data_IF_709977794158
#
_entry.id   IF_709977794158
#
_cell.length_a   1.000
_cell.length_b   1.000
_cell.length_c   1.000
_cell.angle_alpha   90.00
_cell.angle_beta   90.00
_cell.angle_gamma   90.00
#
_symmetry.space_group_name_H-M   'P 1'
#
loop_
_entity.id
_entity.type
_entity.pdbx_description
1 polymer ?
#
# COMPACT_ATOMS: atom_id res chain seq x y z
N UNK A 1 8.33 -0.12 18.36
CA UNK A 1 8.34 0.49 17.04
C UNK A 1 8.23 -1.49 15.69
N UNK A 2 7.40 -0.76 14.68
CA UNK A 2 6.79 -2.00 14.08
C UNK A 2 7.96 -2.28 13.30
N UNK A 3 7.78 -4.06 12.92
CA UNK A 3 8.83 -4.65 11.90
C UNK A 3 7.64 -4.36 10.65
N UNK A 4 8.51 -3.97 9.40
CA UNK A 4 7.75 -4.42 8.17
C UNK A 4 8.28 -5.22 7.83
N UNK A 5 7.31 -6.37 6.90
CA UNK A 5 7.78 -7.36 6.42
C UNK A 5 6.72 -7.29 4.64
N UNK A 6 8.04 -6.96 4.05
CA UNK A 6 7.35 -7.42 2.57
C UNK A 6 7.08 -9.18 2.08
N UNK A 7 5.89 -9.72 2.20
CA UNK A 7 5.84 -11.11 2.01
C UNK A 7 6.29 -11.83 0.59
N UNK A 8 5.81 -10.39 -0.19
CA UNK A 8 5.71 -11.03 -1.77
C UNK A 8 5.72 -9.44 -2.36
N UNK A 9 6.82 -9.11 -3.44
CA UNK A 9 6.97 -8.38 -4.24
C UNK A 9 6.18 -8.45 -5.32
N UNK A 10 5.16 -6.98 -5.58
CA UNK A 10 4.64 -6.61 -6.63
C UNK A 10 5.33 -6.86 -8.04
N UNK A 11 4.55 -7.10 -9.37
CA UNK A 11 5.02 -6.72 -10.51
C UNK A 11 3.67 -6.34 -11.50
N UNK A 12 3.98 -5.91 -12.48
CA UNK A 12 3.06 -5.19 -13.40
C UNK A 12 3.92 -5.45 -14.80
N UNK A 13 3.60 -6.15 -15.74
CA UNK A 13 4.08 -6.28 -17.11
C UNK A 13 3.33 -6.47 -17.94
N UNK A 14 2.97 -5.58 -19.03
CA UNK A 14 2.49 -5.64 -19.85
C UNK A 14 2.53 -6.67 -21.02
N UNK A 15 1.54 -7.39 -21.64
CA UNK A 15 1.78 -8.45 -22.18
C UNK A 15 1.41 -8.36 -24.13
N UNK A 16 0.65 -7.08 -24.02
CA UNK A 16 0.11 -6.80 -25.57
C UNK A 16 -0.34 -5.68 -25.44
N UNK A 17 -1.59 -4.84 -26.14
CA UNK A 17 -1.82 -3.88 -26.36
C UNK A 17 -2.99 -3.96 -25.29
N UNK A 18 -3.57 -5.02 -24.97
CA UNK A 18 -5.03 -5.18 -24.50
C UNK A 18 -4.95 -6.26 -22.78
N UNK A 19 -3.64 -6.58 -23.22
CA UNK A 19 -3.64 -7.53 -21.79
C UNK A 19 -2.37 -6.95 -21.14
N UNK A 20 -2.55 -7.24 -19.57
CA UNK A 20 -1.41 -7.15 -18.70
C UNK A 20 -1.39 -8.23 -17.55
N UNK A 21 -0.17 -8.56 -17.13
CA UNK A 21 0.21 -9.73 -15.41
C UNK A 21 0.64 -9.16 -14.83
N UNK A 22 -0.21 -9.03 -13.85
CA UNK A 22 0.16 -7.86 -12.63
C UNK A 22 -0.34 -8.81 -11.20
N UNK A 23 0.44 -8.08 -10.48
CA UNK A 23 -0.32 -8.85 -8.53
C UNK A 23 0.34 -8.20 -8.29
N UNK A 24 -0.26 -7.49 -6.60
CA UNK A 24 0.36 -6.62 -6.04
C UNK A 24 1.49 -6.89 -4.79
N UNK A 25 2.38 -5.87 -4.50
CA UNK A 25 2.76 -6.40 -3.73
C UNK A 25 2.22 -6.58 -2.25
N UNK A 26 2.40 -7.36 -1.38
CA UNK A 26 1.75 -8.14 -0.24
C UNK A 26 3.12 -7.70 1.46
N UNK A 27 2.19 -6.92 2.08
CA UNK A 27 3.11 -6.70 3.30
C UNK A 27 2.03 -6.76 4.39
N UNK A 28 3.07 -7.29 5.41
CA UNK A 28 3.12 -7.58 6.93
C UNK A 28 3.50 -6.53 7.92
N UNK A 29 2.80 -6.05 8.60
CA UNK A 29 3.20 -4.98 9.84
C UNK A 29 3.43 -5.75 11.10
N UNK A 30 4.23 -5.63 11.50
CA UNK A 30 3.79 -6.56 13.11
C UNK A 30 4.36 -5.22 14.19
N UNK A 31 3.49 -4.74 15.08
CA UNK A 31 3.56 -4.08 16.25
C UNK A 31 2.44 -4.47 16.89
N UNK A 32 2.12 -3.45 17.99
CA UNK A 32 1.01 -3.87 19.14
C UNK A 32 -0.53 -5.12 18.25
N UNK A 33 -0.39 -4.47 16.78
CA UNK A 33 -0.96 -5.28 16.12
C UNK A 33 -0.65 -5.92 14.97
N UNK A 34 -1.39 -7.04 14.58
CA UNK A 34 -0.84 -7.91 13.23
C UNK A 34 -1.70 -7.10 11.96
N UNK A 35 -0.84 -6.58 11.39
CA UNK A 35 -1.86 -5.62 9.68
C UNK A 35 -1.01 -6.38 8.45
N UNK A 36 -2.40 -6.80 7.55
CA UNK A 36 -1.39 -7.42 5.98
C UNK A 36 -2.53 -6.02 5.50
N UNK A 37 -1.16 -5.78 4.38
CA UNK A 37 -1.61 -4.46 3.86
C UNK A 37 -1.52 -5.56 2.17
N UNK A 38 -2.99 -4.99 1.40
CA UNK A 38 -3.03 -5.74 0.29
C UNK A 38 -2.78 -7.23 0.37
N UNK A 39 -3.74 -7.58 -0.68
CA UNK A 39 -3.98 -9.53 -0.22
C UNK A 39 -4.24 -10.37 -1.42
N UNK A 40 -2.91 -9.47 -2.87
CA UNK A 40 -3.13 -10.24 -3.83
C UNK A 40 -4.57 -10.73 -4.80
N UNK A 41 -4.07 -11.27 -5.78
CA UNK A 41 -5.75 -12.08 -6.49
C UNK A 41 -6.10 -13.07 -6.25
N UNK A 42 -7.11 -13.28 -6.06
CA UNK A 42 -7.89 -14.86 -5.63
C UNK A 42 -6.95 -15.68 -5.74
N UNK A 43 -6.57 -16.07 -6.21
CA UNK A 43 -5.20 -17.34 -6.74
C UNK A 43 -4.18 -17.51 -5.40
N UNK A 44 -4.02 -16.30 -4.52
CA UNK A 44 -2.44 -16.33 -4.10
C UNK A 44 -2.97 -16.73 -2.85
N UNK A 45 -4.19 -17.67 -2.30
CA UNK A 45 -4.45 -17.97 -0.70
C UNK A 45 -3.36 -18.43 -0.35
N UNK A 46 -3.17 -19.55 -0.85
CA UNK A 46 -2.16 -20.52 -0.51
C UNK A 46 -0.77 -20.18 0.05
N UNK A 47 -0.47 -19.43 -1.07
CA UNK A 47 0.79 -18.40 -0.86
C UNK A 47 1.04 -17.43 0.45
N UNK A 48 -0.02 -16.54 0.76
CA UNK A 48 -0.44 -15.47 1.74
C UNK A 48 -0.22 -16.72 3.23
N UNK A 49 -1.12 -17.75 2.92
CA UNK A 49 -1.48 -18.47 4.19
C UNK A 49 -0.24 -18.83 4.24
N UNK A 50 0.83 -19.57 3.61
CA UNK A 50 2.39 -20.06 3.80
C UNK A 50 3.36 -18.99 4.20
N UNK A 51 3.25 -17.90 4.47
CA UNK A 51 4.01 -16.78 4.17
C UNK A 51 3.66 -16.47 5.87
N UNK A 52 2.40 -16.15 6.05
CA UNK A 52 2.17 -15.96 7.44
C UNK A 52 2.44 -16.82 8.35
N UNK A 53 2.89 -18.52 8.07
CA UNK A 53 3.02 -19.44 8.89
C UNK A 53 4.69 -19.37 8.98
N UNK A 54 5.32 -18.98 8.01
CA UNK A 54 6.87 -18.61 7.88
C UNK A 54 6.86 -17.62 9.00
N UNK A 55 6.27 -15.94 9.52
CA UNK A 55 6.10 -15.22 10.53
C UNK A 55 5.62 -16.06 11.68
N UNK A 56 5.00 -17.41 11.83
CA UNK A 56 4.55 -18.12 12.89
C UNK A 56 3.29 -16.92 13.33
N UNK A 57 2.44 -16.35 12.42
CA UNK A 57 1.04 -16.51 12.39
C UNK A 57 0.40 -17.46 11.52
N UNK A 58 -1.01 -16.71 11.87
CA UNK A 58 -2.38 -17.90 11.15
C UNK A 58 -3.66 -16.62 10.55
N UNK A 59 -3.93 -16.68 9.73
CA UNK A 59 -4.82 -15.82 8.99
C UNK A 59 -5.59 -14.94 10.14
N UNK A 60 -6.10 -15.86 11.57
CA UNK A 60 -6.97 -15.49 12.10
C UNK A 60 -6.34 -14.76 13.74
N UNK A 61 -4.59 -14.31 13.34
CA UNK A 61 -3.82 -13.54 14.43
C UNK A 61 -3.50 -12.25 13.30
N UNK A 62 -4.09 -11.94 12.55
CA UNK A 62 -4.04 -10.73 11.70
C UNK A 62 -5.32 -9.75 12.30
N UNK A 63 -5.23 -8.89 12.75
CA UNK A 63 -6.12 -7.71 13.46
C UNK A 63 -6.60 -6.54 12.79
N UNK A 64 -5.54 -6.47 11.48
CA UNK A 64 -6.31 -5.29 10.09
C UNK A 64 -5.98 -6.19 9.44
N UNK A 65 -6.81 -6.12 7.89
CA UNK A 65 -6.76 -5.95 6.61
C UNK A 65 -6.74 -4.39 6.13
N UNK A 66 -5.75 -4.21 5.50
CA UNK A 66 -5.88 -2.62 4.65
C UNK A 66 -5.79 -3.34 3.43
N UNK A 67 -6.53 -2.58 2.46
CA UNK A 67 -6.23 -2.99 0.81
C UNK A 67 -6.06 -1.08 0.45
N UNK A 68 -5.18 -0.86 -0.25
CA UNK A 68 -4.41 0.31 -0.39
C UNK A 68 -5.86 0.88 -1.28
N UNK A 69 -6.26 0.16 -1.97
CA UNK A 69 -7.66 0.48 -2.83
C UNK A 69 -8.55 -0.89 -3.40
N UNK A 70 -9.44 -0.95 -4.35
CA UNK A 70 -10.29 -2.22 -4.36
C UNK A 70 -10.09 -2.66 -6.03
N UNK A 71 -8.89 -2.55 -6.71
CA UNK A 71 -8.03 -3.55 -7.47
C UNK A 71 -8.54 -4.86 -7.22
N UNK A 72 -9.02 -5.96 -8.11
CA UNK A 72 -8.74 -7.23 -8.02
C UNK A 72 -7.37 -7.69 -7.27
N UNK A 73 -6.87 -7.18 -7.87
CA UNK A 73 -5.12 -7.69 -7.30
C UNK A 73 -4.80 -7.59 -6.10
N UNK A 74 -5.45 -6.76 -5.39
CA UNK A 74 -5.27 -5.89 -3.87
C UNK A 74 -6.28 -6.51 -3.03
N UNK A 75 -7.21 -6.77 -2.95
CA UNK A 75 -8.27 -7.93 -2.30
C UNK A 75 -8.06 -9.15 -2.35
N UNK A 76 -7.99 -9.56 -3.25
CA UNK A 76 -8.55 -10.88 -4.04
C UNK A 76 -8.60 -12.06 -2.75
N UNK A 77 -7.57 -11.81 -1.35
CA UNK A 77 -8.09 -13.19 -0.14
C UNK A 77 -8.49 -12.29 0.84
N UNK A 78 -9.25 -11.04 1.07
CA UNK A 78 -9.71 -10.31 2.24
C UNK A 78 -10.22 -11.43 2.66
N UNK A 79 -11.58 -12.52 2.33
CA UNK A 79 -11.81 -13.83 3.12
C UNK A 79 -11.00 -14.51 3.50
N UNK A 80 -9.93 -14.84 3.32
CA UNK A 80 -8.76 -15.09 4.77
C UNK A 80 -9.06 -14.54 6.30
N UNK A 81 -9.41 -13.37 6.12
CA UNK A 81 -9.04 -12.86 7.34
C UNK A 81 -10.57 -12.51 8.30
N UNK A 82 -11.34 -13.32 8.47
CA UNK A 82 -12.29 -13.21 8.93
C UNK A 82 -12.65 -12.63 10.55
N UNK A 83 -11.54 -12.54 11.39
CA UNK A 83 -11.78 -12.00 12.27
C UNK A 83 -11.05 -10.26 12.40
N UNK A 84 -10.18 -9.87 11.27
CA UNK A 84 -10.11 -9.02 11.15
C UNK A 84 -10.70 -7.27 10.84
N UNK A 85 -10.51 -6.27 11.69
CA UNK A 85 -11.10 -5.25 11.03
C UNK A 85 -10.41 -4.77 9.46
N UNK A 86 -11.64 -4.77 8.90
CA UNK A 86 -11.14 -4.52 6.76
C UNK A 86 -11.38 -2.87 6.86
N UNK A 87 -10.13 -1.97 5.86
CA UNK A 87 -9.96 -0.66 5.40
C UNK A 87 -9.63 -1.11 3.85
N UNK A 88 -10.63 -1.53 3.13
CA UNK A 88 -10.45 -1.06 1.95
C UNK A 88 -10.89 0.46 1.26
N UNK A 89 -9.72 0.77 0.86
CA UNK A 89 -9.38 2.03 0.37
C UNK A 89 -10.06 3.01 1.67
N UNK A 90 -11.27 4.04 1.52
CA UNK A 90 -11.99 4.63 2.29
C UNK A 90 -13.29 4.22 3.20
N UNK A 91 -13.11 2.43 2.85
CA UNK A 91 -14.24 2.14 3.28
C UNK A 91 -13.72 1.25 4.99
N UNK A 92 -14.03 1.23 6.46
CA UNK A 92 -14.14 0.55 7.46
C UNK A 92 -15.36 -0.29 7.53
N UNK A 93 -14.31 -1.96 7.69
CA UNK A 93 -15.74 -2.47 8.24
C UNK A 93 -15.34 -3.81 8.44
N UNK A 94 -16.21 -4.17 9.68
CA UNK A 94 -15.93 -5.58 10.26
C UNK A 94 -17.04 -6.89 9.75
N UNK A 95 -16.92 -8.02 9.04
CA UNK A 95 -17.96 -8.82 8.77
C UNK A 95 -18.89 -7.53 7.93
N UNK A 96 -20.12 -7.50 8.14
CA UNK A 96 -21.34 -6.68 7.65
C UNK A 96 -21.90 -5.18 8.35
N UNK A 97 -20.81 -5.17 9.20
CA UNK A 97 -20.88 -3.63 10.35
C UNK A 97 -19.73 -3.03 9.57
N UNK A 98 -20.58 -1.99 8.35
CA UNK A 98 -19.59 -0.65 8.18
C UNK A 98 -19.68 0.81 9.14
N UNK A 99 -18.39 1.38 9.45
CA UNK A 99 -18.09 2.16 10.00
C UNK A 99 -17.44 3.39 9.63
N UNK A 100 -18.37 4.33 10.48
CA UNK A 100 -18.51 5.85 9.45
C UNK A 100 -16.98 6.13 9.75
N UNK A 101 -16.10 6.71 9.10
CA UNK A 101 -14.75 6.96 9.77
C UNK A 101 -14.32 8.41 8.90
N UNK A 102 -13.66 9.23 9.56
CA UNK A 102 -12.74 10.37 8.62
C UNK A 102 -11.62 10.33 7.77
N UNK A 103 -11.69 9.20 7.69
CA UNK A 103 -10.43 9.15 6.78
C UNK A 103 -10.14 9.86 5.83
N UNK A 104 -11.11 10.47 5.14
CA UNK A 104 -10.93 11.62 4.05
C UNK A 104 -10.36 13.03 4.69
N UNK A 105 -10.23 13.06 6.00
CA UNK A 105 -10.04 13.88 6.07
C UNK A 105 -8.85 14.32 7.72
N UNK A 106 -8.85 13.12 8.22
CA UNK A 106 -7.63 12.83 9.15
C UNK A 106 -7.48 11.12 9.22
N UNK A 107 -6.23 11.07 9.82
CA UNK A 107 -5.08 9.80 9.49
C UNK A 107 -6.47 8.88 10.75
N UNK A 108 -6.71 7.71 10.24
CA UNK A 108 -6.85 5.99 11.08
C UNK A 108 -6.31 5.37 11.41
N UNK A 109 -5.91 5.56 12.59
CA UNK A 109 -4.70 5.27 13.67
C UNK A 109 -5.19 4.07 13.92
N UNK A 110 -4.44 2.88 13.61
CA UNK A 110 -4.70 1.32 13.82
C UNK A 110 -3.88 0.95 15.14
N UNK A 111 -2.91 1.38 15.50
CA UNK A 111 -2.39 1.68 16.71
C UNK A 111 -1.46 2.22 16.83
N UNK A 112 -0.33 2.59 18.05
CA UNK A 112 0.94 3.31 18.31
C UNK A 112 1.70 3.25 16.84
N UNK A 113 2.43 4.25 16.40
CA UNK A 113 3.39 4.41 15.25
C UNK A 113 2.75 4.01 13.90
N UNK A 114 1.41 3.34 13.77
CA UNK A 114 1.00 2.61 12.27
C UNK A 114 -0.51 3.19 11.73
N UNK A 115 -0.48 4.49 10.92
CA UNK A 115 -1.75 5.41 11.06
C UNK A 115 -1.84 4.80 8.92
N UNK A 116 -3.64 4.73 8.70
CA UNK A 116 -3.70 4.76 7.64
C UNK A 116 -4.18 6.37 7.26
N UNK A 117 -3.62 6.59 5.90
CA UNK A 117 -3.40 8.35 5.36
C UNK A 117 -4.84 8.14 4.25
N UNK A 118 -5.87 9.29 4.02
CA UNK A 118 -5.79 8.95 2.41
C UNK A 118 -5.35 9.58 1.58
N UNK A 119 -4.75 9.12 0.18
CA UNK A 119 -3.35 9.31 -0.74
C UNK A 119 -4.47 9.19 -2.10
N UNK A 120 -5.55 9.73 -2.62
CA UNK A 120 -6.01 9.60 -3.86
C UNK A 120 -5.23 9.98 -4.95
N UNK A 121 -5.36 9.63 -5.58
CA UNK A 121 -4.14 9.60 -7.43
C UNK A 121 -4.56 8.60 -8.43
N UNK A 122 -4.35 7.37 -7.89
CA UNK A 122 -4.54 6.21 -8.70
C UNK A 122 -6.04 5.98 -8.94
N UNK A 123 -6.42 5.79 -7.59
CA UNK A 123 -7.78 5.73 -7.78
C UNK A 123 -8.22 7.12 -6.43
N UNK A 124 -9.86 7.40 -7.09
CA UNK A 124 -10.24 8.39 -5.54
C UNK A 124 -10.32 8.20 -4.36
N UNK A 125 -10.31 6.66 -4.37
CA UNK A 125 -10.10 6.47 -2.69
C UNK A 125 -8.97 5.50 -1.75
N UNK A 126 -7.64 5.89 -2.92
CA UNK A 126 -6.48 5.25 -2.70
C UNK A 126 -6.27 5.95 -0.88
N UNK A 127 -5.24 4.70 -0.31
CA UNK A 127 -5.19 4.95 1.14
C UNK A 127 -3.81 4.33 1.05
N UNK A 128 -2.81 4.77 2.52
CA UNK A 128 -1.35 4.83 2.41
C UNK A 128 -1.17 3.95 3.86
N UNK A 129 -0.24 3.60 4.12
CA UNK A 129 -0.46 2.76 5.18
C UNK A 129 1.21 3.32 5.76
N UNK A 130 1.18 4.34 6.42
CA UNK A 130 2.36 4.86 7.20
C UNK A 130 3.05 4.49 8.38
N UNK A 131 3.83 3.81 8.55
CA UNK A 131 4.62 3.05 9.69
C UNK A 131 5.96 3.35 10.22
N UNK A 132 5.73 3.52 11.71
CA UNK A 132 7.20 4.10 12.37
C UNK A 132 7.52 2.60 12.82
N UNK A 133 8.92 2.39 11.68
CA UNK A 133 9.48 1.24 11.85
C UNK A 133 10.99 1.10 12.30
N UNK A 134 11.60 0.17 12.00
CA UNK A 134 12.82 0.16 12.60
C UNK A 134 13.53 -1.02 11.68
N UNK A 135 14.60 -0.77 10.48
CA UNK A 135 15.73 -1.17 10.18
C UNK A 135 17.18 -1.09 10.54
N UNK A 136 17.73 -1.92 10.51
CA UNK A 136 19.53 -2.10 10.60
C UNK A 136 19.51 -1.10 12.04
N UNK A 137 18.87 -1.33 12.82
CA UNK A 137 18.78 -0.38 14.11
C UNK A 137 18.69 1.22 14.49
N UNK A 138 18.13 1.93 13.01
CA UNK A 138 17.47 2.95 12.94
C UNK A 138 15.90 3.00 12.90
N UNK A 139 15.85 3.88 13.61
CA UNK A 139 14.65 4.73 12.91
C UNK A 139 13.88 5.09 11.98
N UNK A 140 13.13 4.52 11.47
CA UNK A 140 12.68 5.13 9.87
C UNK A 140 11.11 5.21 9.43
N UNK A 141 10.84 5.78 8.46
CA UNK A 141 9.27 5.95 8.39
C UNK A 141 8.86 5.18 6.90
N UNK A 142 9.06 4.00 6.86
CA UNK A 142 7.73 3.58 5.99
C UNK A 142 6.75 3.30 5.79
N UNK A 143 6.28 3.97 4.29
CA UNK A 143 5.11 3.77 4.00
C UNK A 143 4.87 2.62 2.63
N UNK A 144 3.62 2.28 2.80
CA UNK A 144 3.34 1.41 2.28
C UNK A 144 1.97 1.80 1.22
N UNK A 145 2.23 2.41 -0.48
CA UNK A 145 1.44 2.99 -0.72
C UNK A 145 0.50 2.32 -1.95
N UNK A 146 0.56 0.82 -2.34
CA UNK A 146 -0.24 0.93 -3.03
C UNK A 146 -0.06 1.35 -4.40
N UNK A 147 -0.82 1.55 -5.44
CA UNK A 147 -0.56 1.99 -6.71
C UNK A 147 0.21 3.57 -6.56
N UNK A 148 0.14 4.06 -5.46
CA UNK A 148 0.46 5.35 -5.93
C UNK A 148 1.42 5.76 -6.40
N UNK A 149 2.18 4.65 -6.00
CA UNK A 149 3.48 4.09 -6.87
C UNK A 149 3.63 2.52 -7.15
N UNK A 150 3.44 2.65 -8.46
CA UNK A 150 3.72 1.42 -9.17
C UNK A 150 4.76 0.77 -8.75
N UNK A 151 6.13 1.42 -9.01
CA UNK A 151 7.63 0.64 -8.66
C UNK A 151 8.29 1.62 -8.63
N UNK A 152 9.63 1.59 -8.07
CA UNK A 152 10.74 2.65 -7.90
C UNK A 152 11.11 3.76 -9.42
N UNK A 153 10.92 2.67 -10.50
CA UNK A 153 11.41 3.53 -11.98
C UNK A 153 10.09 4.45 -12.01
N UNK A 154 9.36 4.53 -11.65
CA UNK A 154 8.05 5.18 -12.27
C UNK A 154 8.53 6.80 -12.06
N UNK A 155 9.16 6.48 -10.51
CA UNK A 155 10.00 8.10 -10.28
C UNK A 155 10.55 8.69 -11.13
N UNK A 156 11.22 8.11 -12.18
CA UNK A 156 12.00 9.18 -13.42
C UNK A 156 10.87 8.85 -14.33
N UNK A 157 10.43 7.67 -14.78
CA UNK A 157 9.46 7.45 -16.07
C UNK A 157 8.18 7.73 -15.17
N UNK A 158 7.12 8.91 -15.61
CA UNK A 158 6.09 9.45 -15.08
C UNK A 158 4.55 8.69 -15.93
N UNK A 159 5.50 8.09 -17.29
CA UNK A 159 4.40 7.61 -18.20
C UNK A 159 3.92 6.24 -17.50
N UNK A 160 4.72 5.44 -16.78
CA UNK A 160 4.26 4.13 -15.87
C UNK A 160 2.87 4.73 -15.26
N UNK A 161 2.81 5.38 -14.47
CA UNK A 161 1.92 6.02 -13.66
C UNK A 161 0.69 6.55 -14.39
N UNK A 162 1.33 7.58 -15.31
CA UNK A 162 -0.14 8.40 -15.73
C UNK A 162 -0.76 7.48 -16.97
N UNK A 163 -0.54 6.29 -17.42
CA UNK A 163 -1.18 5.25 -18.36
C UNK A 163 -2.30 4.45 -17.33
N UNK A 164 -1.59 3.92 -16.32
CA UNK A 164 -2.24 3.20 -14.98
C UNK A 164 -3.14 3.53 -14.35
N UNK A 165 -3.12 4.97 -13.90
CA UNK A 165 -4.15 6.20 -12.91
C UNK A 165 -5.09 6.73 -13.26
N UNK A 166 -6.09 7.15 -12.68
CA UNK A 166 -7.44 7.66 -13.34
C UNK A 166 -6.68 9.37 -13.76
N UNK A 167 -6.99 9.50 -15.28
CA UNK A 167 -6.48 11.00 -15.90
C UNK A 167 -6.79 12.29 -15.57
N UNK A 168 -8.09 12.35 -14.74
CA UNK A 168 -8.51 12.95 -14.10
C UNK A 168 -8.15 13.54 -12.67
N UNK A 169 -7.49 12.79 -11.99
CA UNK A 169 -6.57 12.86 -10.76
C UNK A 169 -5.42 12.76 -11.05
N UNK A 170 -4.92 12.88 -11.86
CA UNK A 170 -3.35 12.93 -12.70
C UNK A 170 -2.36 13.94 -11.61
N UNK A 171 -3.05 15.18 -11.15
CA UNK A 171 -2.39 16.25 -10.55
C UNK A 171 -2.40 16.20 -8.82
N UNK A 172 -3.99 15.50 -8.58
CA UNK A 172 -3.75 15.14 -7.36
C UNK A 172 -2.86 13.52 -7.04
N UNK A 173 -2.78 12.71 -7.61
CA UNK A 173 -1.71 12.19 -7.99
C UNK A 173 -0.78 12.35 -7.68
N UNK A 174 0.18 13.49 -8.63
CA UNK A 174 1.25 13.81 -8.32
C UNK A 174 1.76 14.66 -7.29
N UNK A 175 0.78 15.65 -6.33
CA UNK A 175 0.71 16.20 -5.35
C UNK A 175 0.78 15.17 -4.01
N UNK A 176 0.33 13.99 -4.26
CA UNK A 176 -0.12 12.76 -3.33
C UNK A 176 1.26 12.06 -3.19
N UNK A 177 1.92 11.83 -3.90
CA UNK A 177 3.39 11.20 -5.00
C UNK A 177 4.39 11.94 -4.21
N UNK A 178 4.58 13.39 -4.48
CA UNK A 178 5.33 14.36 -3.55
C UNK A 178 5.74 14.21 -1.62
N UNK A 179 4.20 14.12 -1.47
CA UNK A 179 3.74 14.52 0.38
C UNK A 179 4.66 13.06 0.41
N UNK A 180 4.04 11.78 0.13
CA UNK A 180 4.66 10.72 0.27
C UNK A 180 6.12 10.77 0.55
N UNK A 181 6.59 11.06 -0.77
CA UNK A 181 8.27 10.98 -0.84
C UNK A 181 8.64 11.97 0.44
N UNK A 182 8.44 12.92 0.91
CA UNK A 182 8.74 14.29 1.57
C UNK A 182 8.79 13.27 3.08
N UNK A 183 7.65 12.88 3.21
CA UNK A 183 7.21 11.62 4.66
C UNK A 183 8.38 11.07 4.83
N UNK A 184 8.30 9.89 4.08
CA UNK A 184 9.06 8.56 3.65
C UNK A 184 10.86 8.71 4.08
N UNK A 185 11.35 7.28 4.28
CA UNK A 185 12.62 7.37 4.19
C UNK A 185 12.54 6.33 3.32
N UNK A 186 11.01 4.93 3.43
CA UNK A 186 11.41 3.98 2.58
C UNK A 186 9.82 3.70 1.99
N UNK A 187 9.44 3.59 0.61
CA UNK A 187 8.39 3.34 0.05
C UNK A 187 8.30 1.89 -0.14
N UNK A 188 6.76 1.37 0.19
CA UNK A 188 6.45 -0.20 -0.31
C UNK A 188 5.54 0.19 -1.51
N UNK A 189 5.60 -0.07 -3.14
CA UNK A 189 4.83 0.33 -3.80
C UNK A 189 3.51 -0.92 -4.22
N UNK A 190 2.87 -0.78 -5.08
CA UNK A 190 2.27 -1.41 -5.45
C UNK A 190 2.80 -2.80 -6.31
N UNK A 191 3.59 -2.28 -7.64
CA UNK A 191 3.83 -3.53 -7.87
C UNK A 191 5.43 -3.62 -7.97
N UNK A 192 6.23 -3.13 -7.30
CA UNK A 192 7.32 -3.48 -6.67
C UNK A 192 8.19 -3.82 -5.59
N UNK A 193 9.46 -4.12 -5.42
CA UNK A 193 10.00 -3.99 -4.18
C UNK A 193 10.14 -2.87 -2.97
N UNK A 194 10.17 -2.79 -2.10
CA UNK A 194 10.00 -1.70 -1.29
C UNK A 194 11.63 -1.27 -1.50
N UNK A 195 11.64 0.28 -1.87
CA UNK A 195 13.15 1.01 -2.23
C UNK A 195 13.50 1.74 -0.92
N UNK A 196 14.42 2.49 -0.76
CA UNK A 196 14.90 3.57 -0.44
C UNK A 196 14.64 5.13 -0.90
N UNK A 197 14.06 6.16 0.19
CA UNK A 197 13.77 7.54 -0.46
C UNK A 197 15.02 8.01 -0.64
N UNK A 198 15.48 8.85 -2.22
CA UNK A 198 16.35 9.97 -1.63
C UNK A 198 16.00 11.34 -2.15
N UNK A 199 17.16 11.86 -1.96
CA UNK A 199 17.10 13.56 -2.60
C UNK A 199 16.69 13.41 -3.72
N UNK A 200 17.24 13.00 -4.63
CA UNK A 200 17.17 12.80 -6.30
C UNK A 200 15.40 12.64 -6.35
N UNK A 201 14.99 11.75 -5.91
CA UNK A 201 13.44 11.56 -6.28
C UNK A 201 12.50 12.37 -5.70
N UNK A 202 12.97 13.20 -4.29
CA UNK A 202 12.07 14.24 -3.68
C UNK A 202 11.94 15.45 -5.12
N UNK A 203 13.06 16.02 -5.32
CA UNK A 203 13.31 16.74 -6.46
C UNK A 203 12.82 16.47 -7.64
N UNK A 204 12.51 15.15 -8.19
CA UNK A 204 11.65 14.85 -9.50
C UNK A 204 10.28 15.12 -8.91
N UNK A 205 10.12 14.88 -7.98
CA UNK A 205 8.40 14.83 -7.36
C UNK A 205 7.66 16.21 -7.33
N UNK A 206 8.72 16.86 -7.22
CA UNK A 206 8.13 18.81 -6.83
C UNK A 206 8.35 18.80 -8.27
N UNK A 207 9.32 18.86 -8.90
CA UNK A 207 9.03 19.09 -10.51
C UNK A 207 7.80 18.77 -11.40
N UNK A 208 7.47 17.60 -10.61
CA UNK A 208 5.84 16.66 -11.63
C UNK A 208 4.67 17.17 -10.94
N UNK A 209 4.85 17.88 -9.38
CA UNK A 209 3.65 18.17 -8.84
C UNK A 209 3.37 19.51 -9.24
N UNK A 210 4.25 20.68 -9.93
CA UNK A 210 4.34 21.74 -10.25
C UNK A 210 3.86 21.94 -11.56
N UNK A 211 3.76 20.96 -12.27
CA UNK A 211 3.06 20.81 -13.77
C UNK A 211 1.18 20.20 -13.90
#
# INVERSE_FOLDING_TARGET
MAKVTVLFDGYSKKLDDSSMDANCTCTLIRADKNIIVDTMTAWDGEKITAALAAEDLKPEDIDYVVCTHSHADHIGNNNLFLKAEHIVGLCVHRGTIFFESDLKKDDYRLCEGVNVTATPGHTSEDVSVVVKAKIDEESVRVVVTGDLFEREDDIEDPSLWHELGDPELRNVQAQMRKRMLDLADYIVPGHGPMFRVTDAMRELAEAQAAT
#
